data_IF_558762362882
#
_entry.id   IF_558762362882
#
_cell.length_a   1.000
_cell.length_b   1.000
_cell.length_c   1.000
_cell.angle_alpha   90.00
_cell.angle_beta   90.00
_cell.angle_gamma   90.00
#
_symmetry.space_group_name_H-M   'P 1'
#
loop_
_entity.id
_entity.type
_entity.pdbx_description
1 polymer ?
#
# COMPACT_ATOMS: atom_id res chain seq x y z
N UNK A 1 16.00 -12.30 -3.46
CA UNK A 1 13.89 -12.24 -4.23
C UNK A 1 13.65 -11.24 -2.90
N UNK A 2 13.78 -9.86 -4.12
CA UNK A 2 13.00 -8.94 -2.89
C UNK A 2 11.45 -9.04 -3.18
N UNK A 3 11.11 -8.46 -1.82
CA UNK A 3 9.28 -8.87 -1.70
C UNK A 3 9.03 -7.32 -2.07
N UNK A 4 7.66 -7.48 -2.97
CA UNK A 4 7.45 -6.16 -3.71
C UNK A 4 5.85 -6.26 -3.36
N UNK A 5 5.12 -5.09 -2.68
CA UNK A 5 3.97 -5.07 -2.79
C UNK A 5 3.40 -3.66 -3.35
N UNK A 6 2.29 -4.05 -4.26
CA UNK A 6 1.49 -2.71 -5.13
C UNK A 6 0.24 -2.05 -4.17
N UNK A 7 0.07 -1.18 -3.53
CA UNK A 7 -1.07 -0.05 -3.44
C UNK A 7 -1.44 0.59 -4.57
N UNK A 8 -2.63 0.01 -5.01
CA UNK A 8 -3.15 0.95 -6.26
C UNK A 8 -4.75 1.85 -5.25
N UNK A 9 -4.47 3.15 -5.52
CA UNK A 9 -5.47 3.96 -5.47
C UNK A 9 -6.34 4.01 -6.45
N UNK A 10 -7.69 4.45 -5.74
CA UNK A 10 -8.41 5.07 -7.33
C UNK A 10 -8.62 6.06 -7.29
N UNK A 11 -9.76 6.78 -8.17
CA UNK A 11 -10.34 8.39 -7.96
C UNK A 11 -11.08 8.68 -6.52
N UNK A 12 -11.06 9.38 -5.80
CA UNK A 12 -10.05 11.00 -6.20
C UNK A 12 -8.32 10.87 -5.84
N UNK A 13 -7.87 9.88 -5.23
CA UNK A 13 -6.64 9.80 -5.02
C UNK A 13 -5.62 10.83 -6.31
N UNK A 14 -4.95 11.82 -5.28
CA UNK A 14 -3.85 12.52 -6.15
C UNK A 14 -2.56 12.14 -5.69
N UNK A 15 -1.38 13.08 -6.05
CA UNK A 15 0.01 12.25 -5.67
C UNK A 15 0.31 13.33 -4.59
N UNK A 16 -0.25 14.59 -4.37
CA UNK A 16 0.28 15.28 -3.50
C UNK A 16 0.20 15.38 -2.40
N UNK A 17 -1.43 14.61 -1.96
CA UNK A 17 -2.32 14.24 -0.92
C UNK A 17 -1.67 12.73 -0.23
N UNK A 18 -0.71 11.87 -1.22
CA UNK A 18 -0.85 9.76 -1.06
C UNK A 18 0.69 10.85 -0.46
N UNK A 19 1.37 11.33 -1.11
CA UNK A 19 3.09 11.58 -0.77
C UNK A 19 3.04 12.43 0.25
N UNK A 20 1.90 13.41 0.35
CA UNK A 20 2.21 14.13 2.13
C UNK A 20 1.79 13.29 3.06
N UNK A 21 0.88 12.37 2.75
CA UNK A 21 0.25 11.52 4.17
C UNK A 21 1.26 10.49 3.98
N UNK A 22 2.16 10.26 3.71
CA UNK A 22 3.05 8.89 3.19
C UNK A 22 4.41 9.34 3.92
N UNK A 23 4.66 11.19 3.84
CA UNK A 23 5.53 11.70 4.40
C UNK A 23 5.38 12.18 5.61
N UNK A 24 4.07 12.30 5.98
CA UNK A 24 4.28 12.99 7.49
C UNK A 24 4.03 11.50 8.53
N UNK A 25 3.85 10.11 7.63
CA UNK A 25 3.56 9.30 8.69
C UNK A 25 4.89 8.66 9.18
N UNK A 26 5.80 8.34 7.79
CA UNK A 26 7.19 7.71 7.82
C UNK A 26 7.95 8.85 8.92
N UNK A 27 8.25 10.26 9.10
CA UNK A 27 8.76 10.90 9.37
C UNK A 27 8.24 10.65 11.28
N UNK A 28 6.76 10.76 11.47
CA UNK A 28 5.87 10.37 12.96
C UNK A 28 6.14 9.00 13.42
N UNK A 29 6.77 7.77 12.87
CA UNK A 29 7.12 6.81 13.26
C UNK A 29 8.47 6.58 13.10
N UNK A 30 9.23 7.37 12.76
CA UNK A 30 10.93 7.61 13.15
C UNK A 30 11.53 6.73 11.82
N UNK A 31 10.74 6.67 10.89
CA UNK A 31 11.44 5.72 9.39
C UNK A 31 11.76 6.55 8.19
N UNK A 32 11.60 7.81 8.51
CA UNK A 32 12.96 8.85 7.71
C UNK A 32 12.66 10.16 8.33
N UNK A 33 13.54 11.26 8.45
CA UNK A 33 14.22 12.28 8.96
C UNK A 33 13.13 13.36 7.94
N UNK A 34 12.87 14.72 8.86
CA UNK A 34 11.89 15.25 8.04
C UNK A 34 12.53 15.75 6.75
N UNK A 35 13.79 16.02 6.42
CA UNK A 35 14.25 16.23 5.18
C UNK A 35 14.20 15.62 4.39
N UNK A 36 14.44 14.51 4.90
CA UNK A 36 14.65 13.31 3.36
C UNK A 36 13.85 12.85 2.62
N UNK A 37 12.60 13.29 3.36
CA UNK A 37 11.07 12.64 2.53
C UNK A 37 10.72 13.50 0.81
N UNK A 38 11.19 12.43 0.06
CA UNK A 38 10.38 12.94 -1.54
C UNK A 38 10.08 11.57 -1.88
N UNK A 39 8.85 11.30 -2.30
CA UNK A 39 8.38 9.99 -2.65
C UNK A 39 8.73 10.17 -4.43
N UNK A 40 8.28 11.30 -4.59
CA UNK A 40 8.51 11.60 -6.03
C UNK A 40 10.06 11.05 -6.86
N UNK A 41 9.62 10.44 -8.16
CA UNK A 41 10.94 10.25 -8.81
C UNK A 41 11.35 8.23 -8.24
N UNK A 42 12.23 8.21 -8.30
CA UNK A 42 13.18 6.72 -8.73
C UNK A 42 12.48 5.99 -7.13
N UNK A 43 12.22 6.79 -6.02
CA UNK A 43 11.56 6.10 -4.82
C UNK A 43 12.17 6.94 -3.71
N UNK A 44 11.78 6.71 -2.80
CA UNK A 44 12.67 6.99 -1.40
C UNK A 44 12.92 5.92 0.44
N UNK A 45 14.28 5.97 -0.26
CA UNK A 45 14.44 4.62 1.15
C UNK A 45 14.23 4.77 2.40
N UNK A 46 13.60 4.07 2.69
CA UNK A 46 12.57 4.68 4.68
C UNK A 46 14.11 3.90 5.41
N UNK A 47 14.46 3.98 6.31
CA UNK A 47 14.91 3.56 7.19
C UNK A 47 14.55 2.18 7.66
N UNK A 48 15.54 0.90 7.53
CA UNK A 48 15.33 -0.20 7.69
C UNK A 48 15.32 -0.63 6.11
N UNK A 49 15.92 0.26 4.84
CA UNK A 49 16.15 -0.32 3.84
C UNK A 49 14.72 -0.28 2.59
N UNK A 50 13.07 -0.46 3.41
CA UNK A 50 12.75 -0.52 1.97
C UNK A 50 12.15 0.85 1.30
N UNK A 51 12.13 0.70 0.13
CA UNK A 51 12.31 1.56 -1.04
C UNK A 51 10.55 1.74 -1.17
N UNK A 52 10.13 3.08 -1.13
CA UNK A 52 8.92 3.55 -0.91
C UNK A 52 8.64 4.28 -2.46
N UNK A 53 7.98 4.23 -4.03
CA UNK A 53 8.11 4.75 -4.63
C UNK A 53 5.90 5.31 -5.13
N UNK A 54 6.00 6.65 -5.48
CA UNK A 54 4.86 6.93 -6.01
C UNK A 54 4.50 6.90 -7.49
N UNK A 55 3.47 6.54 -8.03
CA UNK A 55 3.44 6.86 -9.53
C UNK A 55 2.15 7.00 -9.91
N UNK A 56 1.79 7.91 -11.07
CA UNK A 56 0.69 7.57 -11.72
C UNK A 56 0.46 6.17 -12.23
N UNK A 57 -0.71 5.83 -11.80
CA UNK A 57 -0.92 5.01 -12.90
C UNK A 57 -0.79 4.43 -14.06
N UNK A 58 -0.28 3.74 -15.09
CA UNK A 58 0.04 3.39 -16.23
C UNK A 58 -0.98 2.71 -16.62
N UNK A 59 -1.44 3.40 -17.99
CA UNK A 59 -2.73 2.40 -18.38
C UNK A 59 -2.28 0.94 -19.06
N UNK A 60 -2.59 -0.29 -18.88
CA UNK A 60 -1.42 -0.85 -19.00
C UNK A 60 -2.10 -1.32 -20.75
N UNK A 61 -1.66 -1.94 -21.93
CA UNK A 61 -2.21 -2.20 -22.51
C UNK A 61 -3.09 -3.39 -22.83
N UNK A 62 -3.85 -4.26 -22.06
CA UNK A 62 -4.35 -4.70 -21.34
C UNK A 62 -5.22 -4.08 -20.27
N UNK A 63 -6.52 -4.80 -20.35
CA UNK A 63 -7.32 -4.49 -18.70
C UNK A 63 -6.86 -4.60 -17.60
N UNK A 64 -6.61 -3.55 -16.58
CA UNK A 64 -5.91 -3.50 -15.60
C UNK A 64 -6.46 -4.67 -14.50
N UNK A 65 -5.39 -5.98 -14.01
CA UNK A 65 -6.37 -6.96 -13.25
C UNK A 65 -6.84 -6.36 -11.99
N UNK A 66 -6.57 -5.39 -11.31
CA UNK A 66 -7.48 -4.57 -10.69
C UNK A 66 -8.51 -4.03 -11.01
N UNK A 67 -8.87 -3.48 -12.01
CA UNK A 67 -10.30 -3.04 -12.81
C UNK A 67 -11.24 -3.97 -13.17
N UNK A 68 -10.18 -5.11 -13.80
CA UNK A 68 -11.11 -6.17 -14.10
C UNK A 68 -11.62 -6.89 -12.78
N UNK A 69 -11.07 -7.16 -11.97
CA UNK A 69 -11.57 -7.96 -10.53
C UNK A 69 -12.11 -7.20 -9.80
N UNK A 70 -12.24 -5.50 -9.71
CA UNK A 70 -12.93 -4.92 -8.34
C UNK A 70 -13.35 -3.90 -9.50
N UNK A 71 -13.46 -3.86 -10.53
CA UNK A 71 -14.28 -2.55 -10.72
C UNK A 71 -13.35 -0.82 -10.59
N UNK A 72 -11.99 -1.06 -10.20
CA UNK A 72 -11.54 -0.03 -9.66
C UNK A 72 -10.54 0.38 -10.23
N UNK A 73 -10.74 1.49 -11.26
CA UNK A 73 -9.78 2.21 -12.25
C UNK A 73 -8.83 2.98 -11.27
N UNK A 74 -7.63 2.33 -11.63
CA UNK A 74 -5.97 3.10 -10.58
C UNK A 74 -5.77 4.28 -11.27
N UNK A 75 -5.63 4.84 -10.40
CA UNK A 75 -4.90 6.23 -10.85
C UNK A 75 -3.90 6.67 -10.33
N UNK A 76 -3.23 5.95 -9.26
CA UNK A 76 -2.23 6.10 -8.81
C UNK A 76 -1.49 4.71 -8.24
N UNK A 77 -0.29 4.45 -8.31
CA UNK A 77 0.21 3.04 -7.67
C UNK A 77 1.30 3.70 -6.66
N UNK A 78 1.46 2.94 -5.38
CA UNK A 78 2.14 3.28 -4.37
C UNK A 78 3.05 1.78 -3.86
N UNK A 79 4.46 1.48 -4.46
CA UNK A 79 5.20 0.74 -4.40
C UNK A 79 5.88 0.55 -3.56
N UNK A 80 5.48 -0.78 -2.66
CA UNK A 80 6.36 -1.22 -1.40
C UNK A 80 7.71 -2.14 -1.89
N UNK A 81 8.79 -1.98 -1.82
CA UNK A 81 10.08 -2.85 -2.07
C UNK A 81 10.62 -2.91 -0.45
N UNK A 82 10.87 -4.43 -0.37
CA UNK A 82 11.36 -4.69 0.75
C UNK A 82 12.85 -4.88 0.74
N UNK A 83 13.96 -4.01 1.46
CA UNK A 83 15.11 -4.72 1.46
C UNK A 83 15.42 -6.13 1.92
N UNK A 84 16.27 -7.09 1.07
CA UNK A 84 16.18 -8.38 1.52
C UNK A 84 17.03 -8.52 2.69
N UNK A 85 18.14 -7.51 3.20
CA UNK A 85 19.61 -8.26 4.11
C UNK A 85 18.38 -7.28 5.31
N UNK A 86 17.36 -6.77 5.41
CA UNK A 86 16.89 -6.57 6.53
C UNK A 86 15.33 -6.92 7.62
N UNK A 87 14.89 -7.00 8.31
CA UNK A 87 14.01 -7.57 9.22
C UNK A 87 12.56 -7.21 8.07
N UNK A 88 12.09 -8.31 7.73
CA UNK A 88 10.84 -8.25 6.85
C UNK A 88 9.63 -7.86 7.33
N UNK A 89 9.19 -8.23 8.99
CA UNK A 89 8.69 -8.28 9.82
C UNK A 89 8.35 -6.93 10.16
N UNK A 90 9.18 -6.27 10.36
CA UNK A 90 9.96 -4.76 10.93
C UNK A 90 9.26 -4.04 9.41
N UNK A 91 9.35 -4.13 8.10
CA UNK A 91 9.28 -3.43 7.13
C UNK A 91 7.56 -3.84 7.11
N UNK A 92 7.29 -5.26 6.65
CA UNK A 92 5.79 -4.96 6.88
C UNK A 92 5.34 -4.33 7.71
N UNK A 93 5.75 -4.04 9.25
CA UNK A 93 4.51 -3.42 9.84
C UNK A 93 4.90 -2.12 9.90
N UNK A 94 5.64 -1.57 9.11
CA UNK A 94 6.05 -0.08 8.29
C UNK A 94 5.40 -0.03 7.20
N UNK A 95 5.48 -0.55 6.79
CA UNK A 95 4.48 -0.63 5.15
C UNK A 95 2.89 -0.79 5.77
N UNK A 96 2.55 -1.64 6.52
CA UNK A 96 0.94 -1.35 7.05
C UNK A 96 0.67 -0.24 7.70
N UNK A 97 1.53 0.90 8.50
CA UNK A 97 1.16 1.88 8.90
C UNK A 97 1.25 3.06 7.84
N UNK A 98 2.29 2.99 6.64
CA UNK A 98 1.89 3.52 5.88
C UNK A 98 0.48 3.52 5.20
N UNK A 99 0.09 2.56 4.57
CA UNK A 99 -0.97 1.82 3.99
C UNK A 99 -2.21 2.19 4.87
N UNK A 100 -2.28 2.13 5.89
CA UNK A 100 -3.62 2.36 7.10
C UNK A 100 -3.60 4.11 6.90
N UNK A 101 -2.26 4.86 7.16
CA UNK A 101 -2.85 6.24 7.12
C UNK A 101 -3.02 6.48 6.01
N UNK A 102 -2.84 6.39 5.00
CA UNK A 102 -3.04 6.32 3.49
C UNK A 102 -4.70 6.37 3.23
N UNK A 103 -5.24 4.83 4.05
CA UNK A 103 -6.34 4.57 3.81
C UNK A 103 -7.10 5.51 4.65
N UNK A 104 -6.82 6.01 5.60
CA UNK A 104 -7.15 6.93 6.87
C UNK A 104 -7.57 8.82 5.97
N UNK A 105 -6.71 8.70 5.61
CA UNK A 105 -6.58 10.32 4.62
C UNK A 105 -7.02 10.30 3.18
N UNK A 106 -6.57 9.12 2.38
CA UNK A 106 -7.16 9.37 1.13
C UNK A 106 -8.07 9.07 0.48
N UNK A 107 -9.13 9.64 0.55
CA UNK A 107 -10.23 9.09 0.02
C UNK A 107 -10.58 8.33 -1.24
N UNK A 108 -11.50 6.87 -1.80
CA UNK A 108 -11.99 6.54 -3.10
C UNK A 108 -11.55 5.15 -2.44
N UNK A 109 -11.37 3.78 -3.68
CA UNK A 109 -11.01 2.92 -3.73
C UNK A 109 -9.77 2.39 -3.87
N UNK A 110 -9.38 1.14 -3.05
CA UNK A 110 -8.14 1.03 -3.14
C UNK A 110 -7.81 -0.67 -2.82
N UNK A 111 -6.81 -0.95 -3.68
CA UNK A 111 -5.87 -2.39 -3.28
C UNK A 111 -4.86 -2.58 -3.12
N UNK A 112 -4.52 -3.48 -1.92
CA UNK A 112 -3.20 -3.94 -1.55
C UNK A 112 -2.82 -5.31 -1.55
N UNK A 113 -1.87 -5.07 -2.60
CA UNK A 113 -1.64 -6.50 -3.21
C UNK A 113 -0.29 -7.02 -3.20
N UNK A 114 0.33 -8.94 -3.32
CA UNK A 114 1.68 -8.56 -3.67
C UNK A 114 1.73 -9.49 -5.03
N UNK A 115 3.04 -9.11 -5.17
CA UNK A 115 3.65 -9.72 -6.53
C UNK A 115 2.42 -9.58 -7.86
N UNK A 116 1.34 -8.53 -8.00
CA UNK A 116 1.12 -8.77 -9.07
C UNK A 116 -0.66 -9.60 -8.79
N UNK A 117 -0.33 -10.43 -7.42
CA UNK A 117 -1.32 -11.81 -7.59
C UNK A 117 -2.47 -11.66 -6.62
N UNK A 118 -1.52 -11.65 -5.71
CA UNK A 118 -2.29 -11.48 -4.26
C UNK A 118 -2.60 -10.60 -3.39
N UNK A 119 -4.23 -10.63 -3.16
CA UNK A 119 -4.54 -9.38 -2.59
C UNK A 119 -4.71 -9.49 -1.16
N UNK A 120 -4.61 -8.69 -0.40
CA UNK A 120 -4.44 -8.70 1.11
C UNK A 120 -5.75 -7.92 1.68
N UNK A 121 -5.78 -6.77 1.19
CA UNK A 121 -6.78 -5.64 1.39
C UNK A 121 -7.77 -5.29 0.21
N UNK A 122 -8.98 -4.60 0.35
CA UNK A 122 -9.71 -3.77 -0.58
C UNK A 122 -9.99 -2.79 0.43
N UNK A 123 -10.21 -1.83 -0.59
CA UNK A 123 -11.24 -0.50 0.28
C UNK A 123 -12.33 -0.32 -1.08
N UNK A 124 -13.19 -0.61 -1.11
CA UNK A 124 -14.25 -0.84 -1.81
C UNK A 124 -15.47 -0.10 -1.68
N UNK A 125 -16.13 1.64 -2.02
CA UNK A 125 -17.53 1.96 -1.81
C UNK A 125 -17.07 2.29 -0.47
N UNK A 126 -16.17 2.66 0.11
CA UNK A 126 -15.65 2.69 1.67
C UNK A 126 -15.86 1.60 3.13
N UNK A 127 -16.19 0.68 2.67
CA UNK A 127 -15.93 -1.04 2.87
C UNK A 127 -14.65 -1.65 2.95
N UNK A 128 -13.78 -1.21 3.87
CA UNK A 128 -12.62 -2.33 4.28
C UNK A 128 -12.92 -3.80 4.24
N UNK A 129 -12.34 -5.01 3.60
CA UNK A 129 -12.50 -5.89 3.17
C UNK A 129 -11.11 -6.80 3.30
N UNK A 130 -10.67 -6.95 4.31
CA UNK A 130 -9.45 -8.42 4.05
C UNK A 130 -9.29 -9.87 4.41
N UNK A 131 -8.20 -10.46 2.94
CA UNK A 131 -8.21 -11.45 3.07
C UNK A 131 -8.60 -12.57 4.47
N UNK A 132 -9.36 -13.58 4.35
CA UNK A 132 -9.66 -14.50 5.27
C UNK A 132 -7.73 -15.42 5.57
N UNK A 133 -7.20 -15.45 4.12
CA UNK A 133 -6.23 -16.39 4.46
C UNK A 133 -5.32 -16.01 5.67
N UNK A 134 -5.30 -17.58 5.95
CA UNK A 134 -3.95 -17.62 7.52
C UNK A 134 -2.51 -17.18 7.05
N UNK A 135 -1.74 -16.55 7.89
CA UNK A 135 -0.37 -16.54 7.95
C UNK A 135 0.05 -15.08 7.89
N UNK A 136 -1.23 -14.15 6.60
CA UNK A 136 -0.15 -12.88 6.58
C UNK A 136 -1.15 -11.88 7.42
N UNK A 137 -1.82 -12.00 8.48
CA UNK A 137 -2.24 -10.76 9.26
C UNK A 137 -1.78 -11.53 10.56
N UNK A 138 -0.78 -11.06 11.33
CA UNK A 138 -0.27 -11.30 12.31
C UNK A 138 -1.48 -10.59 13.35
N UNK A 139 -1.26 -10.35 14.78
CA UNK A 139 -1.99 -9.77 15.90
C UNK A 139 -1.63 -8.15 15.50
N UNK A 140 -0.33 -8.08 15.72
CA UNK A 140 0.14 -6.78 15.19
C UNK A 140 -0.37 -5.77 14.19
N UNK A 141 -0.12 -6.63 13.01
CA UNK A 141 -0.60 -5.75 11.43
C UNK A 141 -2.45 -5.68 11.87
N UNK A 142 -3.36 -7.05 12.43
CA UNK A 142 -4.99 -6.50 12.47
C UNK A 142 -5.46 -5.53 13.29
N UNK A 143 -4.33 -5.10 14.77
CA UNK A 143 -4.24 -3.88 15.35
C UNK A 143 -4.16 -2.63 14.59
N UNK A 144 -3.61 -2.37 13.44
CA UNK A 144 -3.52 -1.23 12.96
C UNK A 144 -4.78 -0.82 11.84
N UNK A 145 -5.67 -1.90 11.49
CA UNK A 145 -6.65 -1.68 10.58
C UNK A 145 -7.93 -0.91 11.23
N UNK A 146 -8.44 -0.17 10.43
CA UNK A 146 -9.75 0.01 10.92
C UNK A 146 -11.11 -0.87 10.88
N UNK A 147 -11.84 -0.38 11.24
CA UNK A 147 -13.09 -1.53 10.97
C UNK A 147 -13.26 -2.19 9.70
N UNK A 148 -13.36 -3.62 9.76
CA UNK A 148 -13.17 -4.43 8.35
C UNK A 148 -13.95 -5.45 8.45
N UNK A 149 -14.01 -5.87 7.21
CA UNK A 149 -14.36 -7.52 7.21
C UNK A 149 -13.71 -8.13 7.00
N UNK A 150 -13.65 -9.71 7.23
CA UNK A 150 -12.74 -10.67 6.32
C UNK A 150 -13.51 -11.24 5.26
N UNK A 151 -12.68 -11.56 4.78
CA UNK A 151 -13.34 -11.95 3.56
C UNK A 151 -12.61 -12.96 2.58
N UNK A 152 -13.15 -13.75 1.42
CA UNK A 152 -12.37 -14.34 0.52
C UNK A 152 -12.19 -13.42 -0.87
N UNK A 153 -10.95 -12.90 -0.91
CA UNK A 153 -10.49 -12.04 -2.09
C UNK A 153 -9.90 -12.74 -2.82
N UNK A 154 -10.59 -12.54 -4.26
CA UNK A 154 -9.93 -13.48 -5.55
C UNK A 154 -8.55 -12.67 -5.84
N UNK A 155 -7.65 -13.58 -6.48
CA UNK A 155 -6.55 -12.86 -6.87
C UNK A 155 -6.51 -12.38 -8.39
N UNK A 156 -5.63 -11.58 -8.64
CA UNK A 156 -5.35 -10.59 -9.80
C UNK A 156 -5.67 -11.44 -10.98
#
# INVERSE_FOLDING_TARGET
>A
MAIEYGFELGEPATVDRVVGTLARTATAFGMSEPDDVGFGGPGTELRGGMLVSVAGSTPAPLPDPVERTFGIVGVLDVLFRFDRDSDSTAQRLDMMRLVVAVLADVPGDAVLEFAGEIVWLVRQGGLLRITSAEGYWTPELRALLPAHECAVLPNL
#
